data_IF_767257839253
#
_entry.id   IF_767257839253
#
_cell.length_a   1.000
_cell.length_b   1.000
_cell.length_c   1.000
_cell.angle_alpha   90.00
_cell.angle_beta   90.00
_cell.angle_gamma   90.00
#
_symmetry.space_group_name_H-M   'P 1'
#
loop_
_entity.id
_entity.type
_entity.pdbx_description
1 polymer ?
#
# COMPACT_ATOMS: atom_id res chain seq x y z
N UNK A 1 -36.16 39.79 38.64
CA UNK A 1 -34.49 39.79 37.66
C UNK A 1 -34.22 40.93 37.40
N UNK A 2 -33.10 41.58 37.69
CA UNK A 2 -32.64 43.00 37.59
C UNK A 2 -31.83 43.23 36.20
N UNK A 3 -32.04 44.18 35.54
CA UNK A 3 -31.73 44.13 34.05
C UNK A 3 -30.01 43.95 34.01
N UNK A 4 -29.23 43.80 35.21
CA UNK A 4 -27.64 43.88 34.96
C UNK A 4 -27.74 42.25 35.62
N UNK A 5 -28.47 41.62 36.11
CA UNK A 5 -28.61 40.39 35.97
C UNK A 5 -29.04 39.33 35.05
N UNK A 6 -29.47 40.28 34.20
CA UNK A 6 -29.81 39.41 32.62
C UNK A 6 -28.78 39.45 31.43
N UNK A 7 -27.57 41.00 32.02
CA UNK A 7 -26.65 41.19 31.20
C UNK A 7 -25.44 40.51 31.55
N UNK A 8 -25.52 40.39 32.70
CA UNK A 8 -24.75 39.39 33.12
C UNK A 8 -24.29 38.02 32.45
N UNK A 9 -25.66 37.37 33.13
CA UNK A 9 -26.02 35.51 32.18
C UNK A 9 -25.56 35.26 31.08
N UNK A 10 -25.94 36.29 29.99
CA UNK A 10 -25.85 36.57 28.35
C UNK A 10 -24.44 36.61 28.37
N UNK A 11 -23.73 37.35 29.22
CA UNK A 11 -21.84 37.51 28.61
C UNK A 11 -21.32 36.16 29.14
N UNK A 12 -21.78 35.63 30.37
CA UNK A 12 -21.23 34.57 31.10
C UNK A 12 -21.55 32.94 30.03
N UNK A 13 -22.76 33.21 29.09
CA UNK A 13 -23.29 32.13 28.39
C UNK A 13 -22.44 32.02 27.09
N UNK A 14 -22.50 33.60 26.67
CA UNK A 14 -21.29 33.85 25.52
C UNK A 14 -19.85 33.33 25.76
N UNK A 15 -19.36 33.34 26.69
CA UNK A 15 -18.33 33.39 27.13
C UNK A 15 -17.66 31.15 27.32
N UNK A 16 -18.71 31.07 27.91
CA UNK A 16 -18.55 29.50 27.63
C UNK A 16 -18.79 28.85 26.16
N UNK A 17 -19.37 29.67 25.51
CA UNK A 17 -20.41 28.79 24.08
C UNK A 17 -18.63 29.19 23.39
N UNK A 18 -17.48 30.03 23.69
CA UNK A 18 -16.50 30.68 23.17
C UNK A 18 -15.64 29.51 23.37
N UNK A 19 -15.57 29.84 24.63
CA UNK A 19 -14.21 28.22 24.85
C UNK A 19 -14.87 27.31 24.49
N UNK A 20 -15.95 26.96 24.13
CA UNK A 20 -16.50 25.31 23.79
C UNK A 20 -16.19 25.51 22.10
N UNK A 21 -16.61 26.36 21.66
CA UNK A 21 -15.87 26.25 20.48
C UNK A 21 -14.61 26.53 20.12
N UNK A 22 -13.84 27.30 20.70
CA UNK A 22 -12.09 26.71 20.38
C UNK A 22 -11.92 25.74 21.22
N UNK A 23 -12.07 24.95 21.76
CA UNK A 23 -11.63 23.75 22.28
C UNK A 23 -12.15 22.56 21.09
N UNK A 24 -13.04 22.59 20.39
CA UNK A 24 -13.69 21.62 19.17
C UNK A 24 -12.73 22.27 17.84
N UNK A 25 -12.49 23.49 17.90
CA UNK A 25 -11.33 23.75 16.47
C UNK A 25 -10.08 23.58 17.30
N UNK A 26 -9.79 23.49 18.30
CA UNK A 26 -7.86 23.24 18.64
C UNK A 26 -8.03 21.74 18.27
N UNK A 27 -8.78 20.71 18.62
CA UNK A 27 -8.50 19.17 18.68
C UNK A 27 -8.61 18.83 16.90
N UNK A 28 -8.93 19.79 15.86
CA UNK A 28 -8.82 19.12 14.84
C UNK A 28 -6.98 19.59 13.80
N UNK A 29 -6.37 19.61 14.36
CA UNK A 29 -4.97 19.88 13.95
C UNK A 29 -4.33 18.24 13.66
N UNK A 30 -4.93 17.95 12.65
CA UNK A 30 -4.22 16.56 12.38
C UNK A 30 -3.45 17.08 11.76
N UNK A 31 -1.41 16.95 12.95
CA UNK A 31 -0.42 16.89 13.00
C UNK A 31 -0.24 16.14 11.66
N UNK A 32 0.43 16.98 10.73
CA UNK A 32 0.61 16.13 8.93
C UNK A 32 2.33 15.66 9.70
N UNK A 33 1.91 14.44 10.13
CA UNK A 33 3.14 13.44 10.26
C UNK A 33 3.61 13.23 8.52
N UNK A 34 5.55 13.16 8.91
CA UNK A 34 5.94 13.15 7.81
C UNK A 34 6.98 12.40 7.80
N UNK A 35 7.63 11.28 7.15
CA UNK A 35 8.17 9.99 7.60
C UNK A 35 9.22 10.46 6.29
N UNK A 36 10.65 10.26 6.84
CA UNK A 36 12.02 10.82 5.60
C UNK A 36 12.12 9.18 4.66
N UNK A 37 11.56 9.09 3.53
CA UNK A 37 11.81 7.82 3.17
C UNK A 37 13.32 7.48 2.35
N UNK A 38 13.36 6.25 2.47
CA UNK A 38 14.86 5.79 2.12
C UNK A 38 15.15 5.77 0.86
N UNK A 39 14.03 5.89 0.15
CA UNK A 39 13.69 5.48 -1.49
C UNK A 39 12.63 6.62 -2.03
N UNK A 40 12.83 7.02 -3.22
CA UNK A 40 11.91 7.99 -4.33
C UNK A 40 10.62 6.75 -4.76
N UNK A 41 9.13 6.77 -3.77
CA UNK A 41 8.02 6.07 -4.00
C UNK A 41 7.71 6.69 -5.31
N UNK A 42 7.29 5.51 -6.22
CA UNK A 42 6.57 5.52 -7.25
C UNK A 42 5.32 4.83 -6.92
N UNK A 43 5.03 4.40 -6.24
CA UNK A 43 3.50 3.94 -5.96
C UNK A 43 3.26 3.89 -4.27
N UNK A 44 2.17 3.67 -3.88
CA UNK A 44 1.87 3.48 -3.05
C UNK A 44 0.84 2.67 -2.42
N UNK A 45 1.35 1.44 -1.68
CA UNK A 45 0.11 0.07 -1.50
C UNK A 45 -0.40 0.56 0.13
N UNK A 46 -1.85 0.34 -0.04
CA UNK A 46 -2.33 0.05 1.36
C UNK A 46 -3.08 -1.58 1.51
N UNK A 47 -2.20 -1.67 2.84
CA UNK A 47 -2.84 -2.94 3.14
C UNK A 47 -3.93 -2.82 4.83
N UNK A 48 -4.92 -3.41 3.98
CA UNK A 48 -5.82 -2.84 4.98
C UNK A 48 -5.74 -1.48 5.53
N UNK A 49 -6.31 -0.99 6.55
CA UNK A 49 -6.48 0.33 7.50
C UNK A 49 -4.60 0.36 7.95
N UNK A 50 -4.07 -0.62 8.24
CA UNK A 50 -2.80 -0.49 9.30
C UNK A 50 -1.73 -0.24 8.92
N UNK A 51 -1.40 -0.92 7.40
CA UNK A 51 0.21 -0.72 6.34
C UNK A 51 0.07 -0.10 5.67
N UNK A 52 0.84 0.88 4.98
CA UNK A 52 1.47 1.62 3.84
C UNK A 52 2.62 0.91 3.48
N UNK A 53 2.73 0.47 1.79
CA UNK A 53 3.76 0.04 1.52
C UNK A 53 4.23 1.28 0.43
N UNK A 54 5.30 1.59 0.56
CA UNK A 54 5.97 2.41 -0.80
C UNK A 54 7.12 1.78 -1.90
N UNK A 55 7.08 1.76 -2.94
CA UNK A 55 7.68 1.19 -3.65
C UNK A 55 8.07 1.94 -4.45
N UNK A 56 9.80 1.74 -4.89
CA UNK A 56 10.35 2.63 -5.60
C UNK A 56 11.22 1.48 -6.60
N UNK A 57 11.17 1.87 -7.82
CA UNK A 57 11.47 0.76 -8.55
C UNK A 57 12.82 1.60 -9.92
N UNK A 58 13.93 1.19 -9.22
CA UNK A 58 15.10 1.57 -9.60
C UNK A 58 15.98 0.79 -10.61
N UNK A 59 16.42 1.27 -11.24
CA UNK A 59 17.44 0.91 -12.16
C UNK A 59 17.31 0.80 -13.70
N UNK A 60 18.19 0.73 -14.27
CA UNK A 60 18.06 0.65 -16.05
C UNK A 60 18.03 -0.22 -16.53
N UNK A 61 19.61 -1.64 -16.15
CA UNK A 61 19.50 -2.53 -16.58
C UNK A 61 19.33 -4.19 -15.81
N UNK A 62 19.32 -3.74 -14.32
CA UNK A 62 19.15 -4.90 -13.23
C UNK A 62 18.24 -4.62 -12.52
N UNK A 63 16.95 -4.54 -12.49
CA UNK A 63 15.90 -3.59 -12.12
C UNK A 63 15.82 -4.18 -10.65
N UNK A 64 15.90 -3.51 -9.74
CA UNK A 64 15.21 -3.94 -8.15
C UNK A 64 14.09 -3.04 -7.31
N UNK A 65 12.99 -3.58 -7.23
CA UNK A 65 11.86 -2.79 -6.51
C UNK A 65 12.46 -2.77 -4.88
N UNK A 66 12.37 -1.36 -4.56
CA UNK A 66 12.90 -1.28 -3.13
C UNK A 66 11.39 -1.14 -2.32
N UNK A 67 10.83 -2.05 -1.21
CA UNK A 67 9.70 -1.67 -0.52
C UNK A 67 9.97 -1.36 0.62
N UNK A 68 9.41 -0.38 1.01
CA UNK A 68 9.30 0.15 2.61
C UNK A 68 8.08 0.06 3.16
N UNK A 69 7.76 -0.74 4.24
CA UNK A 69 6.41 -0.75 4.88
C UNK A 69 6.58 -0.15 6.23
N UNK A 70 5.46 0.64 6.57
CA UNK A 70 5.26 1.49 7.49
C UNK A 70 4.18 1.03 8.66
N UNK A 71 3.90 1.61 9.64
CA UNK A 71 2.25 1.37 10.15
C UNK A 71 1.48 2.51 10.13
N UNK A 72 0.01 2.55 9.58
CA UNK A 72 -0.37 3.74 8.97
C UNK A 72 -0.38 4.67 10.14
N UNK A 73 -0.55 4.38 11.16
CA UNK A 73 -1.17 4.85 12.55
C UNK A 73 -0.51 6.27 12.78
N UNK A 74 1.52 6.05 12.36
CA UNK A 74 2.34 6.63 13.58
C UNK A 74 3.59 6.66 12.24
N UNK A 75 3.30 5.90 11.23
CA UNK A 75 4.07 5.77 10.03
C UNK A 75 5.86 5.11 10.34
N UNK A 76 5.97 4.54 11.67
CA UNK A 76 6.72 3.51 12.17
C UNK A 76 7.00 2.55 10.88
N UNK A 77 8.57 2.74 10.52
CA UNK A 77 8.78 2.01 9.62
C UNK A 77 8.73 0.21 10.71
N UNK A 78 8.30 -0.38 9.70
CA UNK A 78 8.48 -2.15 9.89
C UNK A 78 9.18 -2.62 9.30
N UNK A 79 9.54 -2.60 8.43
CA UNK A 79 10.53 -3.30 7.22
C UNK A 79 11.21 -2.94 5.82
N UNK A 80 11.99 -3.06 5.38
CA UNK A 80 12.56 -2.87 4.10
C UNK A 80 13.23 -4.28 3.58
N UNK A 81 12.92 -4.11 2.48
CA UNK A 81 13.34 -5.26 1.44
C UNK A 81 13.51 -4.75 -0.22
N UNK A 82 14.42 -5.06 -0.65
CA UNK A 82 14.97 -5.10 -2.09
C UNK A 82 14.35 -6.35 -2.57
N UNK A 83 13.62 -6.03 -3.70
CA UNK A 83 13.13 -7.27 -4.50
C UNK A 83 13.84 -7.27 -6.17
N UNK A 84 14.31 -8.04 -6.60
CA UNK A 84 14.45 -7.97 -8.46
C UNK A 84 13.16 -8.37 -8.84
N UNK A 85 13.17 -7.68 -10.14
CA UNK A 85 12.15 -7.29 -10.99
C UNK A 85 12.39 -6.76 -12.31
N UNK A 86 11.66 -7.34 -13.40
CA UNK A 86 11.89 -7.24 -14.34
C UNK A 86 11.77 -5.85 -15.65
N UNK A 87 12.01 -5.95 -16.69
CA UNK A 87 12.24 -4.53 -17.22
C UNK A 87 10.96 -3.82 -17.44
N UNK A 88 11.39 -1.90 -16.22
CA UNK A 88 10.48 -1.14 -15.81
C UNK A 88 9.19 -1.20 -17.26
N UNK A 89 9.76 -1.18 -18.32
CA UNK A 89 8.67 -0.94 -19.44
C UNK A 89 7.25 -0.77 -19.47
N UNK A 90 6.57 -1.75 -18.65
CA UNK A 90 5.08 -1.94 -18.49
C UNK A 90 5.19 -2.44 -16.89
N UNK A 91 5.55 -1.89 -16.03
CA UNK A 91 4.88 -2.26 -14.68
C UNK A 91 4.10 -1.84 -13.74
N UNK A 92 3.28 -1.46 -14.53
CA UNK A 92 1.06 -1.42 -14.75
C UNK A 92 0.85 -2.41 -14.62
N UNK A 93 0.37 -2.74 -13.50
CA UNK A 93 -0.06 -4.32 -12.93
C UNK A 93 0.61 -5.17 -12.94
N UNK A 94 1.83 -4.92 -12.49
CA UNK A 94 2.86 -6.18 -11.97
C UNK A 94 3.21 -6.45 -10.03
N UNK A 95 1.81 -5.75 -9.50
CA UNK A 95 1.44 -6.30 -8.47
C UNK A 95 0.45 -6.81 -8.16
N UNK A 96 0.15 -7.94 -7.14
CA UNK A 96 -0.83 -8.60 -6.62
C UNK A 96 -0.92 -8.93 -5.65
N UNK A 97 -2.01 -9.46 -4.77
CA UNK A 97 -2.25 -9.69 -3.39
C UNK A 97 -3.08 -10.71 -2.87
N UNK A 98 -2.47 -11.58 -1.98
CA UNK A 98 -3.31 -12.64 -1.23
C UNK A 98 -3.45 -12.02 0.07
N UNK A 99 -4.91 -11.35 -0.23
CA UNK A 99 -5.38 -11.21 1.74
C UNK A 99 -5.77 -11.92 2.70
N UNK A 100 -5.63 -13.28 2.37
CA UNK A 100 -5.76 -13.94 3.14
C UNK A 100 -4.51 -14.79 3.57
N UNK A 101 -4.02 -15.26 2.48
CA UNK A 101 -2.79 -15.54 2.47
C UNK A 101 -1.29 -14.77 3.42
N UNK A 102 -1.17 -13.32 3.34
CA UNK A 102 -0.54 -11.95 3.87
C UNK A 102 0.64 -12.13 3.04
N UNK A 103 0.62 -12.11 1.73
CA UNK A 103 1.90 -12.51 0.74
C UNK A 103 1.23 -11.31 -0.67
N UNK A 104 2.53 -10.49 -0.77
CA UNK A 104 2.32 -9.92 -2.10
C UNK A 104 3.18 -10.45 -2.84
N UNK A 105 2.62 -10.22 -4.39
CA UNK A 105 3.62 -10.84 -5.40
C UNK A 105 4.25 -9.87 -7.14
N UNK A 106 4.96 -9.71 -6.63
CA UNK A 106 5.67 -8.50 -7.35
C UNK A 106 6.56 -8.90 -8.83
N UNK A 107 6.52 -8.26 -9.84
CA UNK A 107 7.24 -8.12 -11.05
C UNK A 107 6.82 -8.89 -12.25
N UNK A 108 7.11 -8.88 -13.78
CA UNK A 108 6.96 -9.50 -14.55
C UNK A 108 7.84 -9.88 -15.21
N UNK A 109 8.80 -10.81 -14.15
CA UNK A 109 9.57 -11.98 -14.35
C UNK A 109 11.22 -11.45 -13.82
N UNK A 110 11.88 -11.45 -12.79
CA UNK A 110 11.45 -12.52 -12.08
C UNK A 110 10.34 -12.25 -11.25
N UNK A 111 9.42 -13.30 -10.73
CA UNK A 111 7.78 -12.90 -10.59
C UNK A 111 8.51 -13.55 -8.37
N UNK A 112 8.39 -12.61 -7.91
CA UNK A 112 8.48 -12.80 -6.29
C UNK A 112 7.64 -12.49 -5.98
N UNK A 113 7.51 -13.79 -4.62
CA UNK A 113 6.75 -13.94 -3.35
C UNK A 113 7.01 -12.60 -2.29
N UNK A 114 6.33 -12.14 -1.24
CA UNK A 114 7.30 -10.99 -0.47
C UNK A 114 6.02 -11.46 0.66
N UNK A 115 6.70 -11.78 1.96
CA UNK A 115 5.68 -12.21 3.24
C UNK A 115 5.47 -10.71 3.52
N UNK A 116 4.28 -10.10 3.87
CA UNK A 116 4.38 -8.35 3.95
C UNK A 116 4.37 -8.59 5.94
N UNK A 117 4.52 -9.47 6.69
CA UNK A 117 4.56 -9.37 7.80
C UNK A 117 5.80 -8.73 8.21
N UNK A 118 6.98 -9.49 7.61
CA UNK A 118 8.53 -9.01 7.62
C UNK A 118 9.11 -8.71 6.06
N UNK A 119 8.22 -8.44 5.11
CA UNK A 119 9.18 -8.07 4.15
C UNK A 119 9.94 -9.07 3.54
N UNK A 120 10.18 -10.83 4.17
CA UNK A 120 11.02 -11.67 3.66
C UNK A 120 10.41 -12.07 2.37
N UNK A 121 11.58 -12.31 1.73
CA UNK A 121 11.32 -12.70 0.06
C UNK A 121 11.20 -14.28 -0.02
N UNK A 122 9.61 -14.75 0.21
CA UNK A 122 9.57 -16.10 -0.08
C UNK A 122 9.73 -17.39 -1.22
N UNK A 123 10.11 -16.87 -2.54
CA UNK A 123 10.49 -17.29 -3.44
C UNK A 123 10.19 -16.09 -4.46
N UNK A 124 11.17 -17.11 -5.69
CA UNK A 124 11.60 -16.08 -6.58
C UNK A 124 11.27 -16.93 -7.71
N UNK A 125 10.34 -16.13 -9.23
CA UNK A 125 10.56 -17.35 -10.50
C UNK A 125 11.27 -16.49 -11.55
N UNK A 126 12.62 -17.04 -12.31
CA UNK A 126 13.36 -16.11 -12.99
C UNK A 126 12.37 -15.52 -14.27
N UNK A 127 13.20 -14.51 -14.86
CA UNK A 127 11.87 -14.35 -15.92
C UNK A 127 12.25 -15.17 -17.13
N UNK A 128 13.98 -15.82 -17.43
CA UNK A 128 13.79 -16.72 -18.22
C UNK A 128 12.71 -17.94 -18.07
N UNK A 129 11.77 -17.66 -17.22
CA UNK A 129 11.28 -19.33 -16.80
C UNK A 129 9.84 -19.15 -16.89
N UNK A 130 9.85 -17.61 -16.72
CA UNK A 130 8.17 -17.10 -16.35
C UNK A 130 7.92 -16.22 -17.37
N UNK A 131 8.43 -15.55 -17.53
CA UNK A 131 8.54 -14.67 -19.04
C UNK A 131 7.69 -12.81 -18.24
N UNK A 132 7.35 -12.28 -19.03
CA UNK A 132 6.28 -11.23 -18.56
C UNK A 132 4.84 -11.82 -17.96
N UNK A 133 4.67 -11.76 -16.47
CA UNK A 133 3.70 -12.07 -16.01
C UNK A 133 2.27 -11.59 -16.77
N UNK A 134 1.17 -11.90 -16.91
CA UNK A 134 -0.14 -11.25 -17.97
C UNK A 134 -0.99 -11.35 -16.36
N UNK A 135 -1.08 -12.27 -15.66
CA UNK A 135 -2.26 -12.83 -14.97
C UNK A 135 -1.86 -13.50 -13.51
N UNK A 136 -2.50 -13.32 -12.88
CA UNK A 136 -2.34 -14.11 -11.13
C UNK A 136 -3.45 -14.67 -10.64
N UNK A 137 -4.15 -15.95 -10.62
CA UNK A 137 -5.36 -16.41 -10.09
C UNK A 137 -4.93 -16.76 -9.08
N UNK A 138 -5.68 -16.33 -7.94
CA UNK A 138 -6.09 -16.97 -6.50
C UNK A 138 -6.63 -18.20 -6.50
N UNK A 139 -6.46 -19.35 -6.45
CA UNK A 139 -7.14 -20.04 -5.44
C UNK A 139 -7.04 -20.79 -4.07
N UNK A 140 -7.83 -21.26 -3.69
CA UNK A 140 -7.73 -22.15 -1.91
C UNK A 140 -6.36 -22.34 -1.71
N UNK A 141 -5.69 -23.26 -2.24
CA UNK A 141 -4.03 -24.27 -2.20
C UNK A 141 -3.17 -23.83 -3.22
N UNK A 142 -3.38 -23.32 -4.50
CA UNK A 142 -2.58 -22.80 -5.66
C UNK A 142 -2.54 -21.92 -6.06
N UNK A 143 -1.86 -21.27 -6.73
CA UNK A 143 -1.54 -20.31 -7.36
C UNK A 143 -0.92 -20.22 -8.89
N UNK A 144 -2.31 -19.69 -10.34
CA UNK A 144 -2.01 -20.05 -11.10
C UNK A 144 -1.43 -18.14 -11.79
N UNK A 145 0.01 -18.43 -12.34
CA UNK A 145 0.81 -17.60 -12.86
C UNK A 145 0.89 -17.93 -13.73
N UNK A 146 0.35 -16.91 -15.06
CA UNK A 146 0.66 -16.90 -16.52
C UNK A 146 1.09 -15.86 -16.86
N UNK A 147 2.39 -16.15 -17.73
CA UNK A 147 3.38 -15.53 -18.40
C UNK A 147 3.91 -15.84 -19.66
N UNK A 148 4.83 -15.22 -20.18
CA UNK A 148 4.97 -15.20 -21.22
C UNK A 148 6.14 -14.22 -21.81
N UNK A 149 7.65 -14.46 -22.62
CA UNK A 149 8.38 -13.80 -22.98
C UNK A 149 7.55 -13.05 -24.39
N UNK A 150 6.83 -13.40 -24.82
CA UNK A 150 6.67 -12.96 -26.60
C UNK A 150 5.44 -12.32 -26.86
N UNK A 151 4.74 -13.10 -26.46
CA UNK A 151 3.11 -12.64 -26.57
C UNK A 151 2.65 -11.25 -25.21
N UNK A 152 1.30 -10.36 -25.81
CA UNK A 152 0.86 -9.37 -24.90
C UNK A 152 -0.39 -9.77 -24.36
N UNK A 153 -1.00 -11.01 -24.47
CA UNK A 153 -2.28 -10.72 -24.39
C UNK A 153 -2.92 -12.91 -24.28
N UNK A 154 -3.20 -13.46 -23.21
CA UNK A 154 -3.93 -14.32 -23.25
C UNK A 154 -5.64 -14.81 -22.94
N UNK A 155 -6.07 -15.77 -23.80
CA UNK A 155 -7.71 -15.68 -23.82
C UNK A 155 -7.71 -17.11 -23.02
N UNK A 156 -8.12 -17.36 -21.73
CA UNK A 156 -8.41 -18.44 -21.38
C UNK A 156 -10.06 -18.39 -20.87
N UNK A 157 -10.65 -19.36 -21.82
CA UNK A 157 -11.82 -19.83 -21.64
C UNK A 157 -11.78 -21.25 -21.14
N UNK A 158 -12.89 -21.10 -20.21
CA UNK A 158 -13.09 -22.27 -19.24
C UNK A 158 -14.51 -22.76 -19.26
N UNK A 159 -14.91 -24.03 -19.69
CA UNK A 159 -16.09 -24.19 -19.28
C UNK A 159 -16.04 -24.60 -18.14
N UNK A 160 -17.24 -23.88 -16.96
CA UNK A 160 -17.56 -24.67 -16.03
C UNK A 160 -18.74 -25.60 -16.26
N UNK A 161 -18.00 -26.93 -16.53
CA UNK A 161 -19.43 -27.91 -16.11
C UNK A 161 -18.88 -28.61 -15.17
N UNK A 162 -20.24 -28.68 -14.84
CA UNK A 162 -20.34 -29.16 -13.21
C UNK A 162 -19.63 -30.68 -13.00
#
# INVERSE_FOLDING_TARGET
MSRAKRIFLWVTLSLIVLIVLTSVAISQEHSRRSVEMRNKADELLWIGDSVVIAVDFDGFVNKTAKLQAFRAADLTELWYTEVPVGKRQRFEGALWFDKQAGVMFLGHGPFSAVDLRDGTVLWSIPYDTIGFVHDVLFGTERLLVLGSERISSFRLQWSLSP
#
